data_IF_743978725965
#
_entry.id   IF_743978725965
#
_cell.length_a   1.000
_cell.length_b   1.000
_cell.length_c   1.000
_cell.angle_alpha   90.00
_cell.angle_beta   90.00
_cell.angle_gamma   90.00
#
_symmetry.space_group_name_H-M   'P 1'
#
loop_
_entity.id
_entity.type
_entity.pdbx_description
1 polymer ?
#
# COMPACT_ATOMS: atom_id res chain seq x y z
N UNK A 1 6.33 26.14 23.73
CA UNK A 1 6.45 25.71 22.11
C UNK A 1 5.30 25.79 21.88
N UNK A 2 5.18 27.21 20.78
CA UNK A 2 3.48 27.76 20.71
C UNK A 2 3.05 26.34 19.46
N UNK A 3 2.04 25.92 19.49
CA UNK A 3 1.26 25.21 18.32
C UNK A 3 0.94 26.68 17.90
N UNK A 4 1.41 27.17 16.43
CA UNK A 4 0.88 27.16 15.23
C UNK A 4 0.01 26.19 14.39
N UNK A 5 -0.93 26.09 14.72
CA UNK A 5 -1.96 25.32 13.62
C UNK A 5 -2.21 26.79 12.81
N UNK A 6 -2.24 26.54 11.62
CA UNK A 6 -2.84 27.72 10.46
C UNK A 6 -4.34 27.36 10.57
N UNK A 7 -4.93 26.69 10.65
CA UNK A 7 -6.35 26.11 10.48
C UNK A 7 -6.97 26.07 11.81
N UNK A 8 -8.28 26.74 12.08
CA UNK A 8 -9.21 25.65 13.11
C UNK A 8 -9.45 24.54 13.17
N UNK A 9 -9.54 23.97 14.19
CA UNK A 9 -9.78 22.48 14.02
C UNK A 9 -10.73 21.36 13.06
N UNK A 10 -11.95 22.21 12.50
CA UNK A 10 -12.81 21.55 11.93
C UNK A 10 -12.31 22.03 10.50
N UNK A 11 -11.82 22.58 9.75
CA UNK A 11 -11.14 23.43 9.12
C UNK A 11 -10.06 21.94 8.49
N UNK A 12 -9.47 22.18 9.37
CA UNK A 12 -7.95 20.73 9.06
C UNK A 12 -8.84 19.54 9.05
N UNK A 13 -10.01 18.80 9.91
CA UNK A 13 -10.73 17.70 9.76
C UNK A 13 -11.66 17.72 8.48
N UNK A 14 -11.53 18.57 7.79
CA UNK A 14 -12.56 18.74 6.28
C UNK A 14 -11.42 18.83 5.51
N UNK A 15 -10.24 19.37 5.32
CA UNK A 15 -8.97 18.99 4.30
C UNK A 15 -8.73 17.64 4.26
N UNK A 16 -8.36 17.03 5.51
CA UNK A 16 -7.70 15.96 5.47
C UNK A 16 -8.57 15.01 4.91
N UNK A 17 -9.57 15.07 5.24
CA UNK A 17 -11.09 13.97 4.37
C UNK A 17 -11.10 14.67 3.27
N UNK A 18 -11.01 15.78 2.39
CA UNK A 18 -10.98 15.92 0.74
C UNK A 18 -9.45 15.16 0.43
N UNK A 19 -8.46 15.51 1.14
CA UNK A 19 -6.96 14.73 0.75
C UNK A 19 -7.46 13.06 0.74
N UNK A 20 -8.25 12.49 1.26
CA UNK A 20 -8.08 10.90 1.54
C UNK A 20 -9.24 10.40 0.24
N UNK A 21 -10.16 11.32 0.15
CA UNK A 21 -10.95 11.55 -1.30
C UNK A 21 -10.46 11.54 -2.68
N UNK A 22 -9.15 12.27 -2.49
CA UNK A 22 -8.71 12.49 -3.75
C UNK A 22 -7.43 11.28 -3.98
N UNK A 23 -7.06 10.55 -3.00
CA UNK A 23 -6.18 9.68 -2.91
C UNK A 23 -7.19 8.05 -2.97
N UNK A 24 -7.97 8.02 -2.85
CA UNK A 24 -9.06 6.91 -2.87
C UNK A 24 -9.53 6.89 -4.71
N UNK A 25 -9.68 7.91 -5.47
CA UNK A 25 -9.77 8.56 -6.84
C UNK A 25 -8.55 7.99 -7.29
N UNK A 26 -7.02 8.40 -6.93
CA UNK A 26 -6.25 8.05 -7.64
C UNK A 26 -6.27 6.14 -7.40
N UNK A 27 -6.35 5.53 -5.86
CA UNK A 27 -6.35 4.17 -6.15
C UNK A 27 -7.51 3.73 -7.40
N UNK A 28 -8.40 4.30 -7.62
CA UNK A 28 -9.51 3.74 -8.56
C UNK A 28 -8.84 3.51 -9.81
N UNK A 29 -7.74 4.67 -10.26
CA UNK A 29 -7.47 4.64 -11.16
C UNK A 29 -6.85 3.73 -11.66
N UNK A 30 -5.65 3.37 -10.42
CA UNK A 30 -5.11 1.98 -10.74
C UNK A 30 -5.98 0.59 -10.73
N UNK A 31 -7.25 0.44 -9.61
CA UNK A 31 -7.88 -0.88 -9.60
C UNK A 31 -8.46 -0.54 -11.16
N UNK A 32 -8.98 0.21 -11.57
CA UNK A 32 -9.45 0.12 -12.98
C UNK A 32 -8.30 -0.54 -14.15
N UNK A 33 -6.72 -0.09 -13.93
CA UNK A 33 -6.07 -0.95 -15.14
C UNK A 33 -5.62 -2.23 -14.43
N UNK A 34 -5.78 -2.66 -13.15
CA UNK A 34 -5.67 -3.73 -12.58
C UNK A 34 -7.06 -4.96 -13.26
N UNK A 35 -8.08 -4.67 -13.16
CA UNK A 35 -9.45 -4.96 -13.54
C UNK A 35 -9.69 -4.87 -15.02
N UNK A 36 -9.16 -4.00 -16.04
CA UNK A 36 -9.18 -4.12 -17.20
C UNK A 36 -7.88 -4.82 -18.21
N UNK A 37 -7.13 -5.00 -17.36
CA UNK A 37 -5.67 -5.86 -17.71
C UNK A 37 -5.27 -7.61 -17.05
N UNK A 38 -4.88 -8.13 -18.24
CA UNK A 38 -4.47 -9.25 -17.55
C UNK A 38 -3.17 -9.04 -16.68
N UNK A 39 -3.47 -9.72 -15.61
CA UNK A 39 -2.62 -9.71 -14.45
C UNK A 39 -0.95 -9.69 -14.23
N UNK A 40 -0.82 -10.61 -15.83
CA UNK A 40 0.57 -10.74 -16.08
C UNK A 40 1.11 -9.64 -16.62
N UNK A 41 0.60 -8.74 -17.22
CA UNK A 41 0.82 -7.16 -17.66
C UNK A 41 1.23 -6.00 -16.64
N UNK A 42 1.06 -6.96 -15.29
CA UNK A 42 2.08 -5.67 -13.86
C UNK A 42 3.65 -6.31 -14.14
N UNK A 43 3.82 -7.08 -14.30
CA UNK A 43 5.55 -7.80 -14.19
C UNK A 43 6.05 -7.82 -15.67
N UNK A 44 5.40 -7.55 -16.86
CA UNK A 44 5.62 -7.86 -18.06
C UNK A 44 5.20 -7.25 -19.12
N UNK A 45 5.21 -6.09 -19.93
CA UNK A 45 5.00 -5.12 -20.68
C UNK A 45 4.78 -6.05 -21.92
N UNK A 46 5.53 -7.04 -22.31
CA UNK A 46 5.40 -7.64 -23.64
C UNK A 46 4.64 -9.00 -23.47
N UNK A 47 3.59 -9.33 -22.53
CA UNK A 47 2.38 -10.12 -22.70
C UNK A 47 1.60 -9.68 -23.44
N UNK A 48 1.28 -8.47 -23.95
CA UNK A 48 0.36 -7.30 -23.85
C UNK A 48 -0.08 -7.24 -25.78
N UNK A 49 1.52 -7.38 -26.17
CA UNK A 49 1.60 -7.04 -27.60
C UNK A 49 2.68 -5.64 -27.63
N UNK A 50 2.71 -5.57 -28.92
CA UNK A 50 3.63 -4.57 -29.35
C UNK A 50 3.86 -3.32 -28.68
N UNK A 51 4.65 -3.01 -27.80
CA UNK A 51 4.45 -1.36 -27.07
C UNK A 51 4.77 -0.30 -27.50
N UNK A 52 4.31 0.09 -28.38
CA UNK A 52 4.63 1.29 -29.59
C UNK A 52 3.90 2.31 -29.48
N UNK A 53 4.01 3.47 -29.88
CA UNK A 53 3.08 4.73 -29.33
C UNK A 53 2.93 5.02 -28.23
N UNK A 54 1.54 5.86 -27.69
CA UNK A 54 0.60 6.40 -27.07
C UNK A 54 0.80 5.49 -25.58
N UNK A 55 0.22 4.07 -26.01
CA UNK A 55 -0.12 3.36 -24.88
C UNK A 55 1.13 2.81 -23.75
N UNK A 56 2.54 3.05 -24.36
CA UNK A 56 3.49 2.86 -23.56
C UNK A 56 3.84 4.28 -22.59
N UNK A 57 3.54 5.40 -23.48
CA UNK A 57 3.45 6.65 -22.68
C UNK A 57 2.44 6.70 -21.56
N UNK A 58 1.30 6.09 -21.75
CA UNK A 58 -0.02 6.07 -20.70
C UNK A 58 0.65 5.38 -19.79
N UNK A 59 1.36 3.97 -20.20
CA UNK A 59 1.78 2.95 -18.78
C UNK A 59 2.83 3.59 -18.30
N UNK A 60 3.43 4.01 -18.56
CA UNK A 60 4.81 4.63 -18.50
C UNK A 60 4.42 5.60 -17.00
N UNK A 61 3.29 6.56 -17.36
CA UNK A 61 2.79 7.57 -16.97
C UNK A 61 2.41 7.18 -15.58
N UNK A 62 0.70 5.99 -15.69
CA UNK A 62 0.21 5.62 -14.87
C UNK A 62 1.11 4.67 -13.76
N UNK A 63 1.75 3.66 -14.32
CA UNK A 63 2.76 3.53 -13.75
C UNK A 63 4.03 4.09 -12.72
N UNK A 64 4.36 5.19 -13.05
CA UNK A 64 5.54 6.28 -12.40
C UNK A 64 5.20 7.66 -11.66
N UNK A 65 3.92 7.81 -12.13
CA UNK A 65 2.67 8.43 -10.97
C UNK A 65 1.78 8.46 -10.38
N UNK A 66 1.36 6.99 -10.74
CA UNK A 66 0.18 6.45 -9.77
C UNK A 66 0.01 5.38 -8.91
N UNK A 67 0.77 4.97 -9.40
CA UNK A 67 1.24 3.10 -9.06
C UNK A 67 2.01 3.18 -7.51
N UNK A 68 1.38 2.81 -6.56
CA UNK A 68 1.58 2.77 -4.99
C UNK A 68 1.59 4.61 -4.33
N UNK A 69 1.94 5.17 -5.14
CA UNK A 69 1.77 6.46 -4.53
C UNK A 69 0.71 7.25 -4.05
N UNK A 70 -0.91 6.69 -4.51
CA UNK A 70 -1.61 7.47 -3.72
C UNK A 70 -2.15 6.49 -2.58
N UNK A 71 -1.55 5.11 -2.57
CA UNK A 71 -1.96 4.45 -1.38
C UNK A 71 -1.02 4.55 -0.49
N UNK A 72 0.17 5.39 -0.44
CA UNK A 72 1.37 5.81 0.16
C UNK A 72 0.30 7.18 0.81
N UNK A 73 0.35 8.08 0.39
CA UNK A 73 -0.80 9.25 0.70
C UNK A 73 -1.81 8.98 1.57
N UNK A 74 -2.57 7.97 1.22
CA UNK A 74 -3.98 7.48 1.72
C UNK A 74 -3.12 6.81 3.00
N UNK A 75 -2.18 6.38 3.45
CA UNK A 75 -1.37 5.72 4.37
C UNK A 75 -1.17 6.39 5.54
N UNK A 76 -0.59 7.88 4.43
CA UNK A 76 0.01 8.75 5.82
C UNK A 76 -1.18 9.43 6.59
N UNK A 77 -2.24 9.89 5.64
CA UNK A 77 -3.24 10.89 5.86
C UNK A 77 -4.04 9.86 7.07
N UNK A 78 -4.47 8.42 7.18
CA UNK A 78 -5.08 7.42 7.62
C UNK A 78 -4.17 7.34 8.59
N UNK A 79 -2.84 7.40 9.17
CA UNK A 79 -2.27 7.69 10.29
C UNK A 79 -2.00 8.58 10.97
N UNK A 80 -2.06 9.93 10.31
CA UNK A 80 -2.35 11.19 10.81
C UNK A 80 -3.67 11.10 11.38
N UNK A 81 -4.78 10.98 10.80
CA UNK A 81 -6.20 11.12 11.34
C UNK A 81 -6.32 9.79 12.43
N UNK A 82 -5.74 8.81 13.14
CA UNK A 82 -5.88 8.14 14.63
C UNK A 82 -5.06 8.96 15.36
N UNK A 83 -3.77 9.75 15.54
CA UNK A 83 -3.40 11.40 16.23
C UNK A 83 -4.50 11.93 16.51
N UNK A 84 -5.03 12.69 15.06
CA UNK A 84 -6.02 13.48 15.40
C UNK A 84 -7.32 12.70 15.61
N UNK A 85 -7.89 11.72 15.46
CA UNK A 85 -9.22 11.25 16.38
C UNK A 85 -9.08 11.20 17.42
N UNK A 86 -8.03 10.44 18.09
CA UNK A 86 -7.49 10.42 19.54
C UNK A 86 -7.37 11.59 20.13
N UNK A 87 -6.40 12.83 19.60
CA UNK A 87 -6.63 14.22 20.70
C UNK A 87 -8.28 14.38 20.44
N UNK A 88 -8.65 14.61 19.53
CA UNK A 88 -9.75 15.28 19.86
C UNK A 88 -10.98 14.09 20.58
N UNK A 89 -10.86 12.83 20.83
CA UNK A 89 -11.73 11.97 21.39
C UNK A 89 -11.08 12.61 23.05
N UNK A 90 -9.85 12.60 23.33
CA UNK A 90 -9.49 12.61 24.91
C UNK A 90 -10.09 13.82 25.24
N UNK A 91 -9.61 15.26 24.42
CA UNK A 91 -10.58 16.57 24.38
C UNK A 91 -11.71 16.51 25.16
N UNK A 92 -12.38 15.67 24.06
CA UNK A 92 -13.54 15.62 24.81
C UNK A 92 -14.45 14.55 26.25
N UNK A 93 -13.10 13.80 26.84
CA UNK A 93 -13.05 13.18 27.74
C UNK A 93 -13.59 11.50 27.65
N UNK A 94 -13.89 11.66 26.23
CA UNK A 94 -14.22 9.85 25.95
C UNK A 94 -12.83 9.04 25.68
N UNK A 95 -13.26 8.16 25.78
CA UNK A 95 -12.48 6.58 25.37
C UNK A 95 -12.04 6.34 23.99
N UNK A 96 -10.81 6.84 24.02
CA UNK A 96 -10.91 7.06 22.36
C UNK A 96 -10.61 5.52 21.22
N UNK A 97 -10.07 4.52 22.16
CA UNK A 97 -9.95 3.24 21.57
C UNK A 97 -11.23 2.67 21.37
N UNK A 98 -12.05 2.63 22.33
CA UNK A 98 -13.46 2.00 21.88
C UNK A 98 -13.74 2.49 20.75
N UNK A 99 -14.24 3.38 20.44
CA UNK A 99 -14.71 4.17 19.08
C UNK A 99 -13.82 3.80 18.14
N UNK A 100 -12.58 4.05 18.05
CA UNK A 100 -11.70 3.51 16.94
C UNK A 100 -11.43 2.13 16.78
N UNK A 101 -11.49 1.18 17.64
CA UNK A 101 -11.62 -0.46 17.33
C UNK A 101 -13.07 -0.83 16.85
N UNK A 102 -13.87 0.10 17.37
CA UNK A 102 -15.18 -0.27 16.80
C UNK A 102 -15.25 0.23 15.57
N UNK A 103 -15.09 1.22 14.79
CA UNK A 103 -14.98 1.43 13.36
C UNK A 103 -13.61 0.38 12.60
N UNK A 104 -12.45 0.26 13.12
CA UNK A 104 -11.86 -0.72 12.31
C UNK A 104 -12.26 -2.68 12.30
N UNK A 105 -12.88 -2.67 13.27
CA UNK A 105 -13.75 -4.39 13.55
C UNK A 105 -14.76 -3.95 12.11
N UNK A 106 -15.52 -3.24 11.61
CA UNK A 106 -16.58 -2.90 10.18
C UNK A 106 -15.96 -2.43 9.36
N UNK A 107 -14.74 -1.95 9.68
CA UNK A 107 -13.42 -2.13 8.51
C UNK A 107 -13.11 -3.33 8.03
N UNK A 108 -12.50 -3.88 8.70
CA UNK A 108 -11.97 -5.70 8.74
C UNK A 108 -13.25 -6.43 8.40
N UNK A 109 -14.53 -6.21 8.87
CA UNK A 109 -15.59 -7.34 8.32
C UNK A 109 -16.12 -7.07 6.73
N UNK A 110 -15.79 -5.99 6.64
CA UNK A 110 -16.41 -5.20 5.39
C UNK A 110 -15.11 -5.46 4.11
N UNK A 111 -13.77 -5.62 4.54
CA UNK A 111 -12.71 -5.61 4.08
C UNK A 111 -12.38 -7.57 3.73
N UNK A 112 -13.32 -8.38 4.86
CA UNK A 112 -13.00 -9.68 4.66
C UNK A 112 -13.78 -10.21 3.79
N UNK A 113 -15.42 -9.77 3.71
CA UNK A 113 -15.96 -9.84 2.79
C UNK A 113 -15.94 -9.45 0.62
N UNK A 114 -15.90 -8.45 1.33
CA UNK A 114 -15.00 -7.95 -0.15
C UNK A 114 -13.94 -8.74 -0.44
N UNK A 115 -12.76 -9.32 -0.25
CA UNK A 115 -11.43 -9.91 -0.42
C UNK A 115 -12.01 -11.47 -0.68
N UNK A 116 -13.31 -11.92 0.08
CA UNK A 116 -13.49 -13.26 0.12
C UNK A 116 -14.69 -13.17 -1.29
N UNK A 117 -15.45 -12.54 -1.47
CA UNK A 117 -16.62 -12.17 -2.52
C UNK A 117 -16.28 -11.55 -3.39
N UNK A 118 -15.16 -10.33 -3.76
CA UNK A 118 -15.48 -9.59 -4.96
C UNK A 118 -14.04 -9.68 -5.46
N UNK A 119 -13.00 -9.78 -4.45
CA UNK A 119 -11.76 -9.65 -5.10
C UNK A 119 -10.26 -9.39 -4.05
N UNK A 120 -9.28 -10.02 -4.54
CA UNK A 120 -8.65 -10.67 -3.49
C UNK A 120 -7.12 -9.32 -3.19
N UNK A 121 -7.19 -8.58 -3.93
CA UNK A 121 -7.12 -7.26 -3.81
C UNK A 121 -7.05 -6.13 -2.73
N UNK A 122 -8.10 -7.00 -1.73
CA UNK A 122 -8.45 -5.74 -0.83
C UNK A 122 -7.72 -5.13 0.25
N UNK A 123 -7.38 -3.87 0.18
CA UNK A 123 -6.33 -3.14 1.20
C UNK A 123 -7.29 -2.53 2.39
N UNK A 124 -8.67 -2.92 2.68
CA UNK A 124 -9.62 -2.84 4.29
C UNK A 124 -8.49 -3.52 5.06
N UNK A 125 -8.55 -4.65 4.86
CA UNK A 125 -8.18 -5.63 5.94
C UNK A 125 -6.51 -5.50 6.54
N UNK A 126 -5.72 -4.95 5.34
CA UNK A 126 -4.21 -4.58 5.48
C UNK A 126 -4.45 -3.19 6.63
N UNK A 127 -5.32 -2.27 5.91
CA UNK A 127 -5.29 -1.05 6.84
C UNK A 127 -6.25 -1.05 8.16
N UNK A 128 -6.87 -2.18 8.30
CA UNK A 128 -7.56 -2.12 9.61
C UNK A 128 -6.55 -3.58 10.60
N UNK A 129 -5.66 -4.13 10.14
CA UNK A 129 -4.67 -4.56 10.95
C UNK A 129 -3.57 -3.63 11.06
N UNK A 130 -3.18 -2.98 10.42
CA UNK A 130 -2.07 -2.08 10.62
C UNK A 130 -2.75 -0.73 10.94
N UNK A 131 -3.91 -0.12 11.50
CA UNK A 131 -4.59 0.81 12.51
C UNK A 131 -4.68 0.15 13.27
N UNK A 132 -4.70 -0.66 13.73
CA UNK A 132 -4.77 -1.44 15.10
C UNK A 132 -3.68 -1.45 16.07
N UNK A 133 -2.30 -2.17 15.25
CA UNK A 133 -1.06 -1.56 15.65
C UNK A 133 -0.86 -0.12 15.56
N UNK A 134 -0.78 0.29 14.92
CA UNK A 134 -0.47 2.16 14.61
C UNK A 134 -1.11 2.53 15.96
N UNK A 135 -2.12 1.87 16.25
CA UNK A 135 -2.91 2.93 17.46
C UNK A 135 -2.47 2.87 18.97
N UNK A 136 -1.50 1.61 19.11
CA UNK A 136 -0.90 1.33 20.03
C UNK A 136 0.46 2.45 20.25
N UNK A 137 0.85 2.81 19.09
CA UNK A 137 1.74 3.63 19.36
C UNK A 137 1.74 5.11 18.45
N UNK A 138 0.48 5.53 18.99
CA UNK A 138 0.07 6.92 18.74
C UNK A 138 0.84 7.71 19.63
N UNK A 139 0.87 7.44 20.63
CA UNK A 139 1.40 8.60 21.93
C UNK A 139 2.46 8.56 22.00
N UNK A 140 3.41 7.82 21.48
CA UNK A 140 5.05 7.94 21.21
C UNK A 140 5.61 8.91 20.81
N UNK A 141 6.57 9.55 20.78
CA UNK A 141 7.03 10.90 20.20
C UNK A 141 7.47 10.77 18.78
N UNK A 142 7.20 11.54 17.96
CA UNK A 142 7.22 11.99 16.46
C UNK A 142 9.59 10.83 16.28
N UNK A 143 10.27 11.13 16.88
CA UNK A 143 11.39 10.85 16.63
C UNK A 143 11.38 9.10 17.28
N UNK A 144 10.32 8.53 18.16
CA UNK A 144 10.77 7.74 17.65
C UNK A 144 9.76 6.75 16.69
N UNK A 145 8.36 7.51 16.34
CA UNK A 145 7.49 6.65 15.31
C UNK A 145 8.62 6.72 13.91
N UNK A 146 9.39 7.34 13.66
CA UNK A 146 10.16 7.89 12.47
C UNK A 146 11.09 6.83 12.30
N UNK A 147 12.04 6.43 13.91
CA UNK A 147 13.04 5.71 13.90
C UNK A 147 12.28 3.69 13.62
N UNK A 148 11.14 3.81 14.05
CA UNK A 148 10.38 2.52 14.26
C UNK A 148 9.73 2.54 12.39
N UNK A 149 9.59 3.20 11.86
CA UNK A 149 9.34 3.77 10.27
C UNK A 149 10.60 3.50 9.71
N UNK A 150 11.77 3.94 10.32
CA UNK A 150 13.38 3.46 9.18
C UNK A 150 13.50 1.65 9.44
N UNK A 151 13.47 1.52 10.93
CA UNK A 151 13.51 -0.16 10.79
C UNK A 151 12.78 -1.37 10.25
N UNK A 152 11.33 -0.55 10.36
CA UNK A 152 10.23 -1.50 9.97
C UNK A 152 10.74 -1.41 8.26
N UNK A 153 11.31 0.08 7.60
CA UNK A 153 11.40 -0.36 5.92
C UNK A 153 12.66 -0.56 5.44
N UNK A 154 13.97 -0.85 6.33
CA UNK A 154 14.92 -1.75 6.55
C UNK A 154 14.82 -2.96 6.00
N UNK A 155 13.99 -3.74 6.99
CA UNK A 155 13.31 -5.40 6.76
C UNK A 155 13.62 -5.81 5.70
N UNK A 156 12.26 -5.71 4.65
CA UNK A 156 12.28 -5.71 3.35
C UNK A 156 13.82 -5.64 2.55
N UNK A 157 14.51 -4.20 2.54
CA UNK A 157 15.52 -4.45 2.25
C UNK A 157 16.63 -5.03 2.21
N UNK A 158 16.71 -5.64 3.37
CA UNK A 158 17.67 -6.43 4.14
C UNK A 158 17.09 -8.09 3.51
N UNK A 159 15.73 -8.34 3.43
CA UNK A 159 15.50 -9.78 2.64
C UNK A 159 15.86 -9.60 1.47
N UNK A 160 15.43 -8.57 0.50
CA UNK A 160 15.81 -8.45 -1.02
C UNK A 160 17.42 -8.68 -0.86
N UNK A 161 18.52 -8.02 -0.28
CA UNK A 161 19.79 -8.33 -0.18
C UNK A 161 20.26 -9.86 0.49
N UNK A 162 19.65 -10.22 0.87
CA UNK A 162 19.59 -11.45 1.35
C UNK A 162 19.50 -12.74 0.45
N UNK A 163 18.24 -12.59 -0.14
CA UNK A 163 17.90 -13.04 -1.17
C UNK A 163 18.88 -13.38 -2.23
N UNK A 164 19.66 -12.32 -2.69
CA UNK A 164 20.44 -12.05 -3.64
C UNK A 164 21.61 -12.72 -3.25
N UNK A 165 22.14 -12.59 -2.13
CA UNK A 165 23.04 -13.26 -1.82
C UNK A 165 23.26 -14.75 -1.74
N UNK A 166 21.97 -15.20 -1.38
CA UNK A 166 21.25 -16.81 -1.62
C UNK A 166 21.37 -17.55 -2.88
N UNK A 167 21.03 -16.63 -3.55
CA UNK A 167 20.97 -17.12 -4.82
C UNK A 167 21.89 -17.71 -5.69
N UNK A 168 23.30 -17.92 -5.59
CA UNK A 168 24.27 -18.61 -5.65
C UNK A 168 24.58 -19.79 -4.95
N UNK A 169 24.25 -19.88 -3.64
CA UNK A 169 24.09 -21.08 -3.33
C UNK A 169 22.51 -22.08 -3.29
N UNK A 170 21.86 -21.79 -4.15
CA UNK A 170 20.35 -22.64 -4.36
C UNK A 170 21.09 -23.60 -5.46
N UNK A 171 20.12 -24.65 -5.59
CA UNK A 171 20.23 -25.76 -6.26
C UNK A 171 20.08 -25.46 -7.61
N UNK A 172 20.84 -25.98 -8.95
CA UNK A 172 20.83 -25.51 -9.92
C UNK A 172 19.00 -25.42 -10.79
N UNK A 173 18.12 -26.49 -10.28
CA UNK A 173 17.13 -26.78 -10.54
C UNK A 173 16.23 -25.55 -10.05
N UNK A 174 16.33 -24.96 -9.13
CA UNK A 174 15.54 -24.29 -8.55
C UNK A 174 15.53 -22.55 -9.22
N UNK A 175 16.98 -22.52 -9.20
CA UNK A 175 17.47 -21.14 -10.60
C UNK A 175 16.91 -21.55 -11.64
N UNK A 176 16.80 -22.52 -12.87
CA UNK A 176 16.36 -22.94 -13.83
C UNK A 176 14.37 -22.36 -13.41
N UNK A 177 14.04 -23.10 -13.04
CA UNK A 177 12.33 -22.30 -11.86
C UNK A 177 12.38 -21.18 -11.83
N UNK A 178 13.19 -20.38 -11.55
CA UNK A 178 13.02 -18.78 -11.76
C UNK A 178 13.48 -17.97 -12.88
N UNK A 179 14.14 -18.36 -13.70
CA UNK A 179 14.56 -18.12 -15.18
C UNK A 179 13.87 -17.90 -16.14
N UNK A 180 12.83 -19.32 -15.83
CA UNK A 180 11.57 -19.70 -16.77
C UNK A 180 10.11 -18.60 -16.48
N UNK A 181 10.17 -18.76 -14.86
CA UNK A 181 9.43 -17.54 -14.37
C UNK A 181 9.45 -16.17 -15.01
N UNK A 182 10.90 -15.51 -15.29
CA UNK A 182 11.31 -14.23 -15.80
C UNK A 182 11.27 -14.22 -16.96
N UNK A 183 11.42 -15.38 -17.64
CA UNK A 183 11.56 -15.57 -19.50
C UNK A 183 10.86 -16.50 -20.14
N UNK A 184 9.18 -16.57 -19.78
CA UNK A 184 8.50 -17.27 -20.16
C UNK A 184 8.59 -17.92 -21.65
N UNK A 185 9.23 -16.74 -22.65
CA UNK A 185 9.25 -17.53 -23.74
C UNK A 185 10.38 -18.05 -24.93
N UNK A 186 10.98 -18.65 -24.00
CA UNK A 186 12.17 -19.18 -24.51
C UNK A 186 12.34 -20.82 -24.65
N UNK A 187 10.79 -21.47 -24.35
CA UNK A 187 10.78 -23.06 -23.89
C UNK A 187 10.36 -23.66 -25.43
N UNK A 188 10.71 -23.05 -26.27
CA UNK A 188 10.39 -23.86 -27.84
C UNK A 188 11.81 -24.25 -28.53
N UNK A 189 13.05 -24.54 -28.39
CA UNK A 189 14.16 -25.08 -28.54
C UNK A 189 14.80 -26.22 -27.90
N UNK A 190 14.50 -26.51 -26.97
CA UNK A 190 15.27 -27.94 -26.41
C UNK A 190 14.25 -28.77 -26.72
N UNK A 191 13.97 -29.93 -27.93
CA UNK A 191 13.36 -30.82 -28.01
C UNK A 191 13.15 -31.20 -29.42
N UNK A 192 13.82 -31.27 -30.11
CA UNK A 192 13.92 -31.76 -31.42
C UNK A 192 15.29 -32.83 -31.49
#
# INVERSE_FOLDING_TARGET
MTKTSLLPQNDRAHALDALRGVAVLGILIMNIQSFAMISASYTNPMVFGSMTGVNKTLWLFSHFFADQKFLSIFSMLFGAGIVLFSDNSEQKGYLPARFYFQKLFWLLVIGLAHGYLLWHGDILVFYALSGAIAFLFRKLSPWVLVSLAVVIFLIPVFNYWLFGKTLPMWPPEALEGIKVSWRPGRQKSIGK
#
